data_IF_119822490101
#
_entry.id   IF_119822490101
#
_cell.length_a   1.000
_cell.length_b   1.000
_cell.length_c   1.000
_cell.angle_alpha   90.00
_cell.angle_beta   90.00
_cell.angle_gamma   90.00
#
_symmetry.space_group_name_H-M   'P 1'
#
loop_
_entity.id
_entity.type
_entity.pdbx_description
1 polymer ?
#
# COMPACT_ATOMS: atom_id res chain seq x y z
N UNK A 1 -63.95 -2.67 0.84
CA UNK A 1 -64.26 -2.93 -1.11
C UNK A 1 -63.01 -3.18 -1.18
N UNK A 2 -62.36 -4.14 -1.54
CA UNK A 2 -61.04 -4.05 -1.79
C UNK A 2 -60.70 -3.32 -3.49
N UNK A 3 -59.43 -3.08 -3.52
CA UNK A 3 -58.50 -2.80 -5.04
C UNK A 3 -57.68 -3.29 -4.52
N UNK A 4 -57.20 -4.58 -4.07
CA UNK A 4 -55.91 -5.11 -4.90
C UNK A 4 -56.40 -5.49 -6.54
N UNK A 5 -56.26 -4.34 -6.76
CA UNK A 5 -56.02 -4.54 -9.01
C UNK A 5 -55.25 -4.95 -9.77
N UNK A 6 -54.57 -6.42 -9.18
CA UNK A 6 -54.11 -6.26 -9.85
C UNK A 6 -52.21 -5.77 -10.47
N UNK A 7 -52.02 -4.81 -10.31
CA UNK A 7 -50.94 -3.94 -10.78
C UNK A 7 -49.97 -3.66 -9.62
N UNK A 8 -48.56 -4.29 -9.62
CA UNK A 8 -47.54 -3.78 -9.05
C UNK A 8 -47.21 -2.46 -8.73
N UNK A 9 -47.38 -1.92 -7.58
CA UNK A 9 -46.89 -0.16 -7.62
C UNK A 9 -45.40 -0.60 -7.81
N UNK A 10 -44.95 0.57 -8.72
CA UNK A 10 -43.40 0.16 -8.53
C UNK A 10 -42.73 1.02 -7.59
N UNK A 11 -41.96 0.65 -6.77
CA UNK A 11 -41.06 1.14 -6.27
C UNK A 11 -39.59 1.28 -6.31
N UNK A 12 -39.04 1.98 -5.96
CA UNK A 12 -37.45 2.55 -6.45
C UNK A 12 -36.73 3.22 -5.52
N UNK A 13 -35.21 2.48 -5.42
CA UNK A 13 -34.20 2.89 -4.45
C UNK A 13 -32.97 2.94 -5.66
N UNK A 14 -31.96 3.94 -4.78
CA UNK A 14 -31.00 4.60 -5.25
C UNK A 14 -30.00 2.89 -4.92
N UNK A 15 -29.09 2.74 -6.16
CA UNK A 15 -28.12 1.68 -5.82
C UNK A 15 -27.00 2.24 -6.46
N UNK A 16 -26.02 2.47 -5.31
CA UNK A 16 -24.80 3.01 -5.53
C UNK A 16 -23.54 1.72 -5.54
N UNK A 17 -22.50 1.28 -5.96
CA UNK A 17 -21.50 0.24 -6.22
C UNK A 17 -20.35 1.38 -6.51
N UNK A 18 -19.34 0.80 -5.58
CA UNK A 18 -17.65 1.38 -6.03
C UNK A 18 -17.67 -0.33 -6.40
N UNK A 19 -16.40 0.18 -7.22
CA UNK A 19 -15.64 -0.60 -7.68
C UNK A 19 -14.21 -0.13 -7.26
N UNK A 20 -13.74 -1.45 -6.55
CA UNK A 20 -12.80 -0.72 -6.17
C UNK A 20 -11.32 -2.10 -6.79
N UNK A 21 -10.11 -1.57 -7.05
CA UNK A 21 -9.17 -2.06 -7.67
C UNK A 21 -8.78 -3.03 -7.06
N UNK A 22 -8.42 -4.06 -7.32
CA UNK A 22 -7.77 -5.29 -6.07
C UNK A 22 -6.30 -4.99 -6.15
N UNK A 23 -5.99 -5.28 -4.97
CA UNK A 23 -4.07 -5.66 -4.32
C UNK A 23 -4.19 -6.28 -4.88
N UNK A 24 -3.02 -6.43 -5.91
CA UNK A 24 -3.11 -8.02 -6.74
C UNK A 24 -1.81 -7.80 -7.18
N UNK A 25 -0.89 -6.82 -7.19
CA UNK A 25 0.59 -6.67 -7.38
C UNK A 25 1.54 -6.87 -5.99
N UNK A 26 2.20 -7.50 -6.36
CA UNK A 26 3.36 -7.46 -5.11
C UNK A 26 4.53 -6.00 -4.63
N UNK A 27 4.77 -5.77 -3.84
CA UNK A 27 5.65 -4.81 -3.35
C UNK A 27 7.10 -5.37 -4.05
N UNK A 28 7.94 -3.84 -4.31
CA UNK A 28 9.19 -4.64 -4.79
C UNK A 28 10.50 -3.35 -3.99
N UNK A 29 11.27 -3.69 -3.73
CA UNK A 29 12.42 -3.03 -3.58
C UNK A 29 12.82 -2.03 -4.60
N UNK A 30 13.49 -0.85 -4.44
CA UNK A 30 13.58 0.09 -5.40
C UNK A 30 14.96 -0.56 -6.18
N UNK A 31 16.17 -1.36 -5.67
CA UNK A 31 17.12 -1.56 -6.09
C UNK A 31 16.74 -3.17 -5.18
N UNK A 32 17.77 -3.83 -6.28
CA UNK A 32 18.31 -5.57 -6.20
C UNK A 32 19.02 -6.07 -5.18
N UNK A 33 20.00 -5.26 -4.76
CA UNK A 33 20.81 -5.17 -4.23
C UNK A 33 21.71 -3.95 -2.82
N UNK A 34 21.64 -3.73 -1.56
CA UNK A 34 21.71 -3.20 -1.22
C UNK A 34 23.07 -3.57 -0.08
N UNK A 35 23.95 -2.65 -0.44
CA UNK A 35 25.55 -2.48 0.24
C UNK A 35 25.43 -1.46 1.47
N UNK A 36 25.85 -2.15 2.88
CA UNK A 36 25.99 -0.76 3.75
C UNK A 36 27.35 -0.80 4.23
N UNK A 37 27.72 0.13 5.47
CA UNK A 37 28.41 -0.02 6.28
C UNK A 37 28.60 0.63 7.91
N UNK A 38 29.03 0.07 8.26
CA UNK A 38 28.90 0.17 10.27
C UNK A 38 30.88 0.21 10.48
N UNK A 39 30.48 0.70 11.66
CA UNK A 39 31.96 0.55 12.54
C UNK A 39 31.70 -0.71 13.79
N UNK A 40 32.96 -1.48 13.65
CA UNK A 40 32.59 -2.54 14.53
C UNK A 40 32.68 -2.08 16.01
N UNK A 41 32.89 -1.06 16.98
CA UNK A 41 32.60 -0.16 17.33
C UNK A 41 31.74 0.43 18.11
N UNK A 42 30.01 -0.07 17.13
CA UNK A 42 29.38 1.26 17.06
C UNK A 42 28.07 -0.03 18.39
N UNK A 43 27.48 1.23 19.07
CA UNK A 43 26.57 0.46 20.05
C UNK A 43 25.37 -0.06 19.44
N UNK A 44 24.96 -0.68 20.51
CA UNK A 44 23.38 -1.47 19.66
C UNK A 44 22.62 -1.11 19.70
N UNK A 45 21.79 -0.38 18.76
CA UNK A 45 20.78 0.66 17.97
C UNK A 45 21.48 1.17 16.87
N UNK A 46 22.94 1.47 16.70
CA UNK A 46 23.53 2.04 15.08
C UNK A 46 22.77 1.98 14.04
N UNK A 47 22.36 2.88 13.36
CA UNK A 47 21.89 2.47 11.87
C UNK A 47 22.73 2.33 11.10
N UNK A 48 22.25 1.68 9.97
CA UNK A 48 23.75 1.51 8.77
C UNK A 48 23.76 2.40 8.34
N UNK A 49 24.68 2.72 7.40
CA UNK A 49 24.91 4.11 6.57
C UNK A 49 25.54 3.51 5.30
N UNK A 50 24.86 4.41 4.25
CA UNK A 50 25.17 3.97 2.38
C UNK A 50 26.43 4.04 2.39
N UNK A 51 27.55 4.65 3.01
CA UNK A 51 28.97 5.49 2.46
C UNK A 51 29.96 4.61 3.86
N UNK A 52 31.13 4.87 3.40
CA UNK A 52 32.18 4.13 4.14
C UNK A 52 32.66 5.26 5.14
N UNK A 53 32.38 6.70 4.80
CA UNK A 53 32.20 8.03 5.80
C UNK A 53 31.44 8.28 6.88
N UNK A 54 30.24 7.31 6.63
CA UNK A 54 28.79 7.20 8.08
C UNK A 54 28.64 8.08 7.93
N UNK A 55 28.53 9.16 6.94
CA UNK A 55 27.22 10.15 6.83
C UNK A 55 25.64 10.29 6.82
N UNK A 56 25.64 9.35 5.96
CA UNK A 56 24.27 8.80 5.29
C UNK A 56 23.43 7.78 5.95
N UNK A 57 22.49 7.78 6.26
CA UNK A 57 22.30 6.32 6.51
C UNK A 57 21.40 5.84 5.13
N UNK A 58 22.04 4.25 4.94
CA UNK A 58 21.53 3.38 4.04
C UNK A 58 19.87 3.43 3.65
N UNK A 59 19.64 3.87 2.54
CA UNK A 59 17.95 3.99 2.15
C UNK A 59 17.67 2.92 1.69
N UNK A 60 16.67 1.97 2.23
CA UNK A 60 16.01 0.71 1.80
C UNK A 60 14.56 1.48 1.33
N UNK A 61 14.11 1.37 0.50
CA UNK A 61 12.60 1.65 -0.06
C UNK A 61 11.98 1.00 -0.53
N UNK A 62 11.04 0.54 -0.54
CA UNK A 62 10.09 -0.40 -1.08
C UNK A 62 9.24 0.12 -1.36
N UNK A 63 8.09 0.11 -2.62
CA UNK A 63 7.49 0.38 -3.42
C UNK A 63 6.24 -0.53 -3.88
N UNK A 64 5.22 0.24 -3.57
CA UNK A 64 3.86 -0.90 -4.10
C UNK A 64 3.09 -0.41 -5.28
N UNK A 65 2.71 -0.90 -6.33
CA UNK A 65 2.08 -0.49 -7.15
C UNK A 65 0.66 -0.77 -7.42
N UNK A 66 -0.07 -1.20 -6.19
CA UNK A 66 -1.45 -1.36 -5.74
C UNK A 66 -2.01 -0.17 -5.16
N UNK A 67 -1.31 1.26 -4.94
CA UNK A 67 -1.75 2.17 -3.88
C UNK A 67 -1.88 2.96 -4.96
N UNK A 68 -3.24 3.42 -5.32
CA UNK A 68 -3.53 4.69 -5.70
C UNK A 68 -3.44 5.85 -4.96
N UNK A 69 -3.22 7.15 -4.94
CA UNK A 69 -3.54 8.17 -4.39
C UNK A 69 -4.67 8.77 -4.41
#
# INVERSE_FOLDING_TARGET
AEQDNGHPLPAFANLHIDILDENNQAPYFTFTTYQGFILESSPVGTTISENQNLSVPLPIIALDNDIEE
#
